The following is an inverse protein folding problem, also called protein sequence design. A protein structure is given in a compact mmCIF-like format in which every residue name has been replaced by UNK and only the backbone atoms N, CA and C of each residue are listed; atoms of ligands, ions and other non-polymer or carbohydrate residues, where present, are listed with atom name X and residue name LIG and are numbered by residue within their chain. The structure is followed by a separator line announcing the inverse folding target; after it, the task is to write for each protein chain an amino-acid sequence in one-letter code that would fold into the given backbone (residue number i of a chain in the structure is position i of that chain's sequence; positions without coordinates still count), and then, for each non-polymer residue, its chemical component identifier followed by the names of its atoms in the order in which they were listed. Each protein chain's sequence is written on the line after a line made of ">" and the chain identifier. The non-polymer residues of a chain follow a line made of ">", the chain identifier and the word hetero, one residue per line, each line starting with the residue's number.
data_IF_080643933373
#
_entry.id   IF_080643933373
#
_cell.length_a   1.000
_cell.length_b   1.000
_cell.length_c   1.000
_cell.angle_alpha   90.00
_cell.angle_beta   90.00
_cell.angle_gamma   90.00
#
_symmetry.space_group_name_H-M   'P 1'
#
loop_
_entity.id
_entity.type
_entity.pdbx_description
1 polymer ?
#
# COMPACT_ATOMS: atom_id res chain seq x y z
N UNK A 1 7.95 -0.85 -17.22
CA UNK A 1 6.67 -0.73 -15.93
C UNK A 1 7.85 -1.01 -14.58
N UNK A 2 7.44 0.37 -14.28
CA UNK A 2 7.69 0.86 -12.85
C UNK A 2 7.47 0.43 -11.54
N UNK A 3 6.47 0.19 -11.22
CA UNK A 3 5.48 -0.59 -10.29
C UNK A 3 6.15 -1.66 -9.12
N UNK A 4 6.90 -2.24 -9.77
CA UNK A 4 7.62 -3.31 -8.90
C UNK A 4 9.07 -2.40 -8.22
N UNK A 5 9.83 -1.58 -8.94
CA UNK A 5 10.71 -1.06 -8.77
C UNK A 5 10.49 0.24 -7.43
N UNK A 6 9.23 0.69 -8.34
CA UNK A 6 8.98 2.03 -7.17
C UNK A 6 8.27 1.20 -6.03
N UNK A 7 7.64 0.24 -5.44
CA UNK A 7 7.33 -0.33 -4.99
C UNK A 7 8.00 -0.89 -3.53
N UNK A 8 9.30 -2.10 -4.25
CA UNK A 8 10.36 -2.13 -3.37
C UNK A 8 10.80 -0.66 -2.96
N UNK A 9 11.38 0.24 -3.71
CA UNK A 9 11.74 1.11 -2.93
C UNK A 9 11.13 2.43 -2.01
N UNK A 10 9.43 2.72 -2.37
CA UNK A 10 8.56 2.88 -1.32
C UNK A 10 8.66 1.93 0.19
N UNK A 11 9.04 0.11 -0.12
CA UNK A 11 9.21 -0.53 0.88
C UNK A 11 10.72 -0.19 1.87
N UNK A 12 10.96 -0.07 0.89
CA UNK A 12 12.54 0.22 2.20
C UNK A 12 12.72 1.69 2.55
N UNK A 13 12.23 2.77 2.02
CA UNK A 13 12.34 4.08 2.30
C UNK A 13 11.41 5.12 2.95
N UNK A 14 10.16 4.54 2.32
CA UNK A 14 8.84 4.99 3.07
C UNK A 14 8.50 5.33 4.56
N UNK A 15 8.57 6.19 5.32
CA UNK A 15 8.24 6.73 7.04
C UNK A 15 7.02 6.46 6.61
N UNK A 16 6.17 6.83 6.04
CA UNK A 16 4.79 6.94 6.32
C UNK A 16 3.81 6.66 5.40
N UNK A 17 2.73 6.33 5.26
CA UNK A 17 2.24 5.45 4.54
C UNK A 17 1.54 6.34 3.25
N UNK A 18 1.19 7.46 3.80
CA UNK A 18 0.42 8.66 2.79
C UNK A 18 1.99 9.31 2.03
N UNK A 19 2.93 9.44 2.85
CA UNK A 19 3.87 10.02 1.98
C UNK A 19 4.06 9.02 0.34
N UNK A 20 4.31 7.69 1.00
CA UNK A 20 4.86 6.82 -0.09
C UNK A 20 4.01 6.46 -1.21
N UNK A 21 2.68 6.72 -0.82
CA UNK A 21 1.89 6.06 -1.99
C UNK A 21 1.05 7.68 -2.30
N UNK A 22 1.32 8.82 -2.11
CA UNK A 22 1.45 9.98 -3.31
C UNK A 22 2.66 9.64 -4.31
N UNK A 23 3.98 9.60 -3.58
CA UNK A 23 4.57 9.53 -4.13
C UNK A 23 4.79 8.47 -5.76
N UNK A 24 4.11 7.13 -5.03
CA UNK A 24 3.71 6.57 -6.26
C UNK A 24 2.56 6.91 -7.47
N UNK A 25 1.98 7.49 -6.61
CA UNK A 25 0.31 8.49 -7.45
C UNK A 25 0.95 9.20 -8.46
N UNK A 26 2.25 9.93 -7.83
CA UNK A 26 2.70 11.48 -7.92
C UNK A 26 3.34 10.86 -9.60
N UNK A 27 4.59 9.63 -9.56
CA UNK A 27 5.10 9.68 -10.73
C UNK A 27 4.16 9.15 -12.13
N UNK A 28 2.89 8.82 -11.96
CA UNK A 28 1.94 8.88 -13.24
C UNK A 28 2.14 7.71 -13.87
N UNK A 29 1.67 7.30 -15.13
CA UNK A 29 1.26 6.54 -15.99
C UNK A 29 0.53 5.50 -15.86
N UNK A 30 0.47 4.19 -15.13
CA UNK A 30 -0.56 3.59 -13.89
C UNK A 30 -0.45 3.69 -12.88
N UNK A 31 -1.03 4.76 -12.37
CA UNK A 31 -1.63 5.24 -10.83
C UNK A 31 -2.29 4.16 -10.33
N UNK A 32 -3.22 3.75 -10.84
CA UNK A 32 -4.15 2.27 -10.43
C UNK A 32 -3.52 1.42 -9.78
N UNK A 33 -2.34 0.97 -10.83
CA UNK A 33 -1.67 -0.47 -10.78
C UNK A 33 -0.39 -0.28 -9.76
N UNK A 34 0.06 0.95 -9.58
CA UNK A 34 1.14 1.67 -9.17
C UNK A 34 0.72 1.86 -8.14
N UNK A 35 -0.02 2.82 -7.59
CA UNK A 35 -1.08 2.63 -6.35
C UNK A 35 -1.25 1.54 -5.44
N UNK A 36 -2.27 0.58 -5.81
CA UNK A 36 -2.61 -0.87 -5.31
C UNK A 36 -1.20 -1.55 -5.10
N UNK A 37 -0.03 -1.61 -5.79
CA UNK A 37 1.26 -2.46 -5.52
C UNK A 37 2.32 -1.91 -4.42
N UNK A 38 1.90 -0.55 -4.49
CA UNK A 38 3.03 0.25 -3.33
C UNK A 38 2.21 0.27 -2.00
N UNK A 39 0.84 0.48 -2.27
CA UNK A 39 -0.09 0.90 -0.87
C UNK A 39 -0.43 -0.28 -0.35
N UNK A 40 -0.24 -1.73 -0.74
CA UNK A 40 -0.45 -3.20 -0.23
C UNK A 40 1.15 -3.52 0.69
N UNK A 41 2.04 -3.30 -0.60
CA UNK A 41 3.40 -3.54 0.39
C UNK A 41 4.01 -2.61 1.91
N UNK A 42 3.59 -0.87 1.59
CA UNK A 42 3.88 -0.27 2.45
C UNK A 42 2.46 -0.68 3.50
N UNK A 43 1.87 -0.57 3.37
CA UNK A 43 0.34 -1.05 3.97
C UNK A 43 0.56 -1.79 5.14
N UNK A 44 1.25 -3.25 4.83
CA UNK A 44 1.41 -4.56 5.15
C UNK A 44 2.88 -4.46 5.89
N UNK A 45 3.52 -3.52 5.83
CA UNK A 45 4.92 -3.19 6.65
C UNK A 45 4.51 -1.99 8.23
N UNK A 46 3.69 -0.89 7.26
CA UNK A 46 3.61 0.14 8.37
C UNK A 46 2.40 -0.25 9.26
N UNK A 47 1.56 -1.24 8.83
CA UNK A 47 0.17 -1.61 9.67
C UNK A 47 -1.01 -0.56 8.97
N UNK A 48 -2.27 -0.95 9.60
CA UNK A 48 -3.52 -0.09 9.34
C UNK A 48 -3.53 1.23 9.81
N UNK A 49 -2.92 1.07 11.27
CA UNK A 49 -3.09 2.22 12.26
C UNK A 49 -2.52 3.33 11.80
N UNK A 50 -1.26 3.18 10.91
CA UNK A 50 -0.92 4.16 10.06
C UNK A 50 -1.27 4.64 8.81
N UNK A 51 -2.10 4.57 8.23
CA UNK A 51 -2.80 5.28 7.24
C UNK A 51 -3.71 6.12 7.66
N UNK A 52 -4.31 7.15 7.02
CA UNK A 52 -4.98 8.30 7.36
C UNK A 52 -6.01 7.74 7.19
N UNK A 53 -7.12 8.28 8.78
CA UNK A 53 -8.15 7.77 8.67
C UNK A 53 -9.62 7.81 7.64
N UNK A 54 -8.99 9.45 7.12
CA UNK A 54 -9.70 9.82 6.12
C UNK A 54 -10.01 9.10 4.99
N UNK A 55 -8.55 8.75 4.53
CA UNK A 55 -7.95 7.75 3.48
C UNK A 55 -9.41 6.69 3.48
N UNK A 56 -9.17 6.03 5.02
CA UNK A 56 -10.14 4.79 5.21
C UNK A 56 -11.09 5.15 5.04
N UNK A 57 -12.04 6.12 5.80
CA UNK A 57 -13.36 6.31 5.92
C UNK A 57 -13.45 6.72 4.07
N UNK A 58 -13.02 7.40 3.64
CA UNK A 58 -13.63 7.49 1.77
C UNK A 58 -13.74 6.03 1.36
N UNK A 59 -12.65 5.16 1.23
CA UNK A 59 -13.03 4.29 0.72
C UNK A 59 -14.06 3.23 1.23
N UNK A 60 -14.29 3.04 2.69
CA UNK A 60 -14.94 2.37 3.07
C UNK A 60 -16.72 2.96 3.11
N UNK A 61 -16.95 4.40 2.73
CA UNK A 61 -18.49 5.05 2.34
C UNK A 61 -18.36 5.28 1.05
N UNK A 62 -17.09 4.93 -0.29
CA UNK A 62 -17.64 4.93 -1.83
C UNK A 62 -18.84 3.67 -1.91
N UNK A 63 -19.09 4.73 -2.62
CA UNK A 63 -20.43 3.73 -3.47
C UNK A 63 -19.75 3.38 -4.73
N UNK A 64 -19.08 2.30 -5.17
CA UNK A 64 -18.85 2.15 -6.20
C UNK A 64 -19.94 1.89 -7.62
N UNK A 65 -19.50 2.38 -8.11
CA UNK A 65 -20.43 3.37 -9.42
C UNK A 65 -20.44 2.40 -10.16
N UNK A 66 -20.76 0.94 -10.14
CA UNK A 66 -21.30 -0.07 -10.58
C UNK A 66 -21.05 -1.46 -10.24
N UNK A 67 -22.15 -2.29 -9.36
CA UNK A 67 -23.21 -3.51 -9.59
C UNK A 67 -23.66 -3.32 -8.64
N UNK A 68 -25.56 -3.20 -8.68
CA UNK A 68 -26.41 -3.34 -7.66
C UNK A 68 -26.44 -4.94 -6.95
N UNK A 69 -25.18 -5.61 -7.03
CA UNK A 69 -25.75 -7.08 -6.84
C UNK A 69 -24.57 -7.71 -6.33
N UNK A 70 -23.46 -6.45 -5.54
CA UNK A 70 -22.31 -7.26 -5.38
C UNK A 70 -22.06 -6.91 -4.22
N UNK A 71 -22.08 -8.15 -2.91
CA UNK A 71 -22.00 -8.97 -2.10
C UNK A 71 -20.73 -8.55 -1.42
N UNK A 72 -20.50 -7.18 -1.12
CA UNK A 72 -19.42 -7.02 -0.62
C UNK A 72 -19.11 -7.51 0.97
N UNK A 73 -18.64 -8.97 1.20
CA UNK A 73 -18.06 -8.93 2.15
C UNK A 73 -17.43 -8.27 3.10
N UNK A 74 -18.16 -7.36 4.29
CA UNK A 74 -18.45 -6.14 5.62
C UNK A 74 -17.50 -7.16 6.49
N UNK A 75 -17.39 -8.55 6.28
CA UNK A 75 -16.47 -8.90 7.02
C UNK A 75 -14.90 -9.43 6.78
N UNK A 76 -14.36 -8.50 5.72
CA UNK A 76 -12.94 -8.64 5.25
C UNK A 76 -12.21 -7.91 6.91
N UNK A 77 -12.21 -8.84 8.02
CA UNK A 77 -11.25 -8.74 9.03
C UNK A 77 -10.26 -7.82 8.26
N UNK A 78 -9.22 -6.82 8.72
CA UNK A 78 -8.95 -5.89 8.17
C UNK A 78 -7.39 -6.18 9.13
N UNK A 79 -7.37 -7.39 9.90
CA UNK A 79 -6.17 -8.08 9.77
C UNK A 79 -5.26 -8.69 8.56
N UNK A 80 -4.82 -7.42 7.82
CA UNK A 80 -4.17 -7.12 7.00
C UNK A 80 -2.55 -7.74 8.20
N UNK A 81 -2.16 -9.01 7.66
CA UNK A 81 -0.72 -9.76 8.63
C UNK A 81 0.38 -8.66 8.14
N UNK A 82 0.14 -7.61 9.48
CA UNK A 82 1.28 -7.08 9.38
C UNK A 82 2.77 -8.32 9.75
N UNK A 83 3.37 -7.77 8.83
CA UNK A 83 4.56 -8.50 7.95
C UNK A 83 5.17 -8.12 9.38
N UNK A 84 5.64 -8.38 10.51
CA UNK A 84 6.37 -7.92 11.85
C UNK A 84 7.64 -8.21 11.35
N UNK A 85 7.98 -9.34 10.92
CA UNK A 85 9.25 -9.49 10.18
C UNK A 85 10.13 -8.90 9.19
N UNK A 86 8.88 -8.31 8.46
CA UNK A 86 9.39 -7.64 7.05
C UNK A 86 10.41 -6.46 7.74
N UNK A 87 10.44 -5.55 8.49
CA UNK A 87 11.67 -5.04 9.32
C UNK A 87 12.77 -5.67 9.19
N UNK A 88 13.06 -6.75 9.66
CA UNK A 88 13.76 -7.71 9.68
C UNK A 88 14.64 -8.07 8.85
N UNK A 89 13.69 -7.70 7.53
CA UNK A 89 14.37 -8.02 5.58
C UNK A 89 14.67 -6.80 5.54
N UNK A 90 14.33 -5.60 5.44
CA UNK A 90 14.37 -4.11 4.88
C UNK A 90 15.68 -3.79 4.98
N UNK A 91 16.52 -4.31 5.83
CA UNK A 91 18.22 -4.43 5.96
C UNK A 91 18.82 -5.20 4.67
N UNK A 92 18.16 -6.32 4.74
CA UNK A 92 18.65 -7.60 3.58
C UNK A 92 18.48 -7.27 2.58
N UNK A 93 17.32 -6.79 2.01
CA UNK A 93 16.71 -6.19 1.18
C UNK A 93 17.95 -4.79 0.84
N UNK A 94 17.64 -4.12 1.14
CA UNK A 94 18.57 -2.67 0.67
C UNK A 94 20.07 -3.40 0.56
N UNK A 95 20.73 -4.57 1.22
CA UNK A 95 21.86 -5.00 0.41
C UNK A 95 21.89 -5.24 -0.68
N UNK A 96 20.98 -6.24 -0.87
CA UNK A 96 20.54 -6.30 -2.60
C UNK A 96 20.60 -5.88 -3.70
N UNK A 97 19.95 -4.43 -3.36
CA UNK A 97 19.68 -3.48 -4.32
C UNK A 97 21.23 -2.10 -4.13
N UNK A 98 21.90 -2.46 -3.32
CA UNK A 98 23.04 -1.32 -2.99
C UNK A 98 24.54 -2.10 -4.27
N UNK A 99 24.27 -3.45 -4.81
CA UNK A 99 24.88 -3.68 -6.10
C UNK A 99 25.31 -2.64 -7.51
#
# INVERSE_FOLDING_TARGET
>A
MIAFQSAFYQLLHAKFFSSGLEDAVARGGDTDTNGCIVGALIGARLGVDNIPKDWIDTVQTAEPCRLSNFNVRKDMDLTILSIKDIDELVPQLAAIFKG
#
